data_IF_147891999168
#
_entry.id   IF_147891999168
#
_cell.length_a   1.000
_cell.length_b   1.000
_cell.length_c   1.000
_cell.angle_alpha   90.00
_cell.angle_beta   90.00
_cell.angle_gamma   90.00
#
_symmetry.space_group_name_H-M   'P 1'
#
loop_
_entity.id
_entity.type
_entity.pdbx_description
1 polymer ?
#
# COMPACT_ATOMS: atom_id res chain seq x y z
N UNK A 1 67.45 -7.10 -38.16
CA UNK A 1 66.10 -7.89 -37.69
C UNK A 1 65.71 -7.15 -36.90
N UNK A 2 64.20 -6.58 -37.62
CA UNK A 2 63.22 -5.56 -36.28
C UNK A 2 62.06 -6.47 -36.84
N UNK A 3 61.47 -6.52 -35.43
CA UNK A 3 59.91 -7.41 -35.75
C UNK A 3 59.32 -6.79 -35.45
N UNK A 4 58.11 -6.72 -36.12
CA UNK A 4 56.82 -6.04 -35.69
C UNK A 4 55.61 -6.39 -34.33
N UNK A 5 55.84 -5.07 -33.60
CA UNK A 5 55.16 -5.43 -32.91
C UNK A 5 53.51 -5.39 -33.45
N UNK A 6 52.98 -6.37 -33.34
CA UNK A 6 51.29 -6.24 -33.72
C UNK A 6 50.42 -5.59 -32.51
N UNK A 7 50.23 -4.71 -32.79
CA UNK A 7 49.02 -3.78 -31.29
C UNK A 7 47.83 -4.25 -31.86
N UNK A 8 47.54 -5.39 -31.36
CA UNK A 8 45.84 -5.72 -31.76
C UNK A 8 44.66 -4.84 -30.78
N UNK A 9 44.09 -3.92 -31.86
CA UNK A 9 43.18 -2.96 -31.15
C UNK A 9 41.75 -3.47 -30.67
N UNK A 10 41.82 -3.86 -30.10
CA UNK A 10 40.23 -4.64 -29.65
C UNK A 10 39.26 -3.33 -29.74
N UNK A 11 38.39 -3.30 -30.67
CA UNK A 11 37.31 -2.01 -30.29
C UNK A 11 36.86 -2.68 -29.52
N UNK A 12 36.42 -2.01 -28.48
CA UNK A 12 35.98 -1.89 -27.58
C UNK A 12 34.34 -1.66 -28.21
N UNK A 13 33.67 -2.60 -28.98
CA UNK A 13 31.84 -2.35 -29.28
C UNK A 13 31.34 -1.92 -28.14
N UNK A 14 31.45 -0.82 -28.44
CA UNK A 14 29.81 -0.08 -27.02
C UNK A 14 28.69 -0.83 -27.20
N UNK A 15 28.47 -1.67 -26.43
CA UNK A 15 27.21 -2.41 -26.27
C UNK A 15 26.03 -1.84 -26.36
N UNK A 16 25.22 -1.95 -27.53
CA UNK A 16 24.00 -0.97 -27.47
C UNK A 16 22.95 -1.40 -26.42
N UNK A 17 22.45 -0.42 -25.63
CA UNK A 17 21.40 -0.61 -25.00
C UNK A 17 20.22 -1.02 -25.60
N UNK A 18 20.02 -2.45 -25.21
CA UNK A 18 18.82 -3.25 -26.17
C UNK A 18 17.66 -2.43 -24.94
N UNK A 19 16.37 -2.58 -26.19
CA UNK A 19 15.16 -1.34 -25.92
C UNK A 19 13.80 -1.97 -25.83
N UNK A 20 12.99 -2.12 -24.95
CA UNK A 20 11.99 -3.01 -24.98
C UNK A 20 10.84 -1.63 -24.63
N UNK A 21 9.48 -1.38 -25.71
CA UNK A 21 8.68 -1.44 -25.86
C UNK A 21 7.15 -1.35 -25.14
N UNK A 22 6.41 -0.93 -24.24
CA UNK A 22 5.42 -1.31 -23.46
C UNK A 22 4.40 -1.75 -24.19
N UNK A 23 3.32 -2.37 -23.64
CA UNK A 23 2.05 -2.64 -24.89
C UNK A 23 1.28 -1.39 -25.03
N UNK A 24 1.24 -0.75 -24.55
CA UNK A 24 0.79 0.69 -24.95
C UNK A 24 1.16 1.45 -26.03
N UNK A 25 2.67 1.03 -25.74
CA UNK A 25 3.50 1.78 -26.73
C UNK A 25 4.01 3.29 -25.92
N UNK A 26 3.74 3.76 -24.99
CA UNK A 26 3.51 4.85 -24.62
C UNK A 26 5.25 4.90 -23.78
N UNK A 27 5.77 3.97 -23.29
CA UNK A 27 6.93 3.27 -22.19
C UNK A 27 8.03 2.98 -23.00
N UNK A 28 8.86 3.41 -23.47
CA UNK A 28 10.41 3.09 -24.19
C UNK A 28 11.56 2.90 -23.55
N UNK A 29 11.44 1.49 -22.98
CA UNK A 29 12.65 0.95 -21.43
C UNK A 29 13.68 0.83 -22.22
N UNK A 30 15.10 1.09 -21.63
CA UNK A 30 16.49 1.01 -21.69
C UNK A 30 17.07 0.29 -20.87
N UNK A 31 17.66 -1.04 -21.09
CA UNK A 31 18.43 -1.38 -20.22
C UNK A 31 19.40 -2.66 -20.76
N UNK A 32 20.13 -3.15 -20.27
CA UNK A 32 20.94 -4.45 -20.86
C UNK A 32 19.96 -5.67 -20.34
N UNK A 33 19.55 -5.70 -19.29
CA UNK A 33 18.67 -6.86 -18.66
C UNK A 33 17.15 -6.47 -19.29
N UNK A 34 16.68 -8.22 -19.28
CA UNK A 34 15.78 -8.04 -20.38
C UNK A 34 14.18 -8.55 -19.37
N UNK A 35 14.80 -8.70 -18.06
CA UNK A 35 13.88 -8.76 -16.75
C UNK A 35 13.28 -7.35 -16.31
N UNK A 36 14.83 -6.63 -15.59
CA UNK A 36 13.95 -5.83 -15.35
C UNK A 36 13.77 -4.47 -16.48
N UNK A 37 13.93 -4.45 -17.99
CA UNK A 37 13.37 -3.92 -18.63
C UNK A 37 11.70 -4.46 -18.63
N UNK A 38 11.39 -5.90 -18.58
CA UNK A 38 9.85 -6.84 -18.03
C UNK A 38 9.33 -5.75 -16.92
N UNK A 39 9.92 -5.71 -15.59
CA UNK A 39 9.20 -5.23 -14.82
C UNK A 39 9.08 -3.62 -14.78
N UNK A 40 10.25 -2.80 -15.07
CA UNK A 40 10.01 -1.64 -15.53
C UNK A 40 8.54 -1.05 -16.17
N UNK A 41 8.53 -2.43 -17.23
CA UNK A 41 7.67 -1.96 -18.29
C UNK A 41 5.74 -2.27 -17.61
N UNK A 42 5.90 -3.08 -16.56
CA UNK A 42 4.88 -3.35 -15.90
C UNK A 42 4.55 -3.07 -14.63
N UNK A 43 5.49 -1.76 -13.81
CA UNK A 43 5.18 -0.97 -12.94
C UNK A 43 4.80 0.44 -13.67
N UNK A 44 5.48 0.70 -14.95
CA UNK A 44 5.14 1.83 -15.99
C UNK A 44 3.46 1.94 -16.53
N UNK A 45 2.96 0.63 -16.78
CA UNK A 45 1.91 0.30 -17.25
C UNK A 45 0.66 0.52 -16.58
N UNK A 46 1.09 -0.05 -15.32
CA UNK A 46 -0.08 -0.60 -13.69
C UNK A 46 -0.11 0.54 -12.86
N UNK A 47 0.88 1.73 -13.06
CA UNK A 47 1.39 3.23 -12.56
C UNK A 47 0.03 3.94 -13.34
N UNK A 48 0.27 4.21 -14.86
CA UNK A 48 -0.64 4.56 -15.63
C UNK A 48 -2.22 3.98 -15.39
N UNK A 49 -2.10 3.03 -15.40
CA UNK A 49 -3.75 2.26 -15.74
C UNK A 49 -4.45 2.88 -14.11
N UNK A 50 -3.70 2.88 -13.06
CA UNK A 50 -4.10 3.49 -12.20
C UNK A 50 -4.50 4.63 -11.78
N UNK A 51 -3.70 5.58 -12.45
CA UNK A 51 -4.28 7.13 -12.78
C UNK A 51 -5.42 7.55 -13.95
N UNK A 52 -5.77 6.31 -14.79
CA UNK A 52 -6.40 6.94 -15.92
C UNK A 52 -7.88 5.84 -15.10
N UNK A 53 -7.58 5.10 -14.23
CA UNK A 53 -8.81 4.84 -13.78
C UNK A 53 -9.86 5.67 -12.39
N UNK A 54 -8.75 6.23 -11.63
CA UNK A 54 -9.18 7.34 -10.76
C UNK A 54 -9.48 8.97 -11.24
N UNK A 55 -8.63 9.01 -12.62
CA UNK A 55 -9.41 10.28 -13.04
C UNK A 55 -10.85 9.89 -14.24
N UNK A 56 -10.88 8.37 -14.41
CA UNK A 56 -12.61 7.99 -15.57
C UNK A 56 -12.14 8.94 -17.02
N UNK A 57 -10.46 8.32 -17.33
CA UNK A 57 -10.26 8.59 -18.23
C UNK A 57 -9.47 7.80 -19.75
N UNK A 58 -9.87 7.66 -20.87
CA UNK A 58 -9.56 6.79 -21.61
C UNK A 58 -7.46 6.94 -21.56
N UNK A 59 -7.55 6.01 -22.53
CA UNK A 59 -5.75 6.13 -22.73
C UNK A 59 -5.50 6.38 -23.56
N UNK A 60 -5.15 8.15 -23.71
CA UNK A 60 -5.19 8.79 -24.93
C UNK A 60 -3.46 9.67 -24.62
N UNK A 61 -2.40 9.17 -25.48
CA UNK A 61 -1.16 9.39 -24.88
C UNK A 61 -0.91 10.11 -26.40
N UNK A 62 0.10 11.35 -25.98
CA UNK A 62 0.93 11.81 -27.36
C UNK A 62 2.59 11.95 -27.50
N UNK A 63 3.13 12.06 -26.27
CA UNK A 63 4.51 12.09 -25.96
C UNK A 63 4.87 10.89 -25.23
N UNK A 64 6.04 9.85 -25.55
CA UNK A 64 6.30 8.51 -25.53
C UNK A 64 7.45 9.23 -23.93
N UNK A 65 7.51 8.14 -23.27
CA UNK A 65 7.78 8.12 -21.68
C UNK A 65 9.15 7.74 -22.18
N UNK A 66 10.60 8.37 -22.01
CA UNK A 66 11.56 7.32 -22.15
C UNK A 66 12.12 6.88 -20.20
N UNK A 67 12.13 5.44 -20.73
CA UNK A 67 13.32 5.32 -19.17
C UNK A 67 14.19 4.47 -19.14
N UNK A 68 15.04 5.08 -18.65
CA UNK A 68 16.59 4.07 -18.76
C UNK A 68 16.98 3.79 -17.36
N UNK A 69 17.07 2.85 -17.62
CA UNK A 69 17.57 1.47 -16.58
C UNK A 69 19.19 1.40 -16.21
N UNK A 70 19.89 2.01 -15.61
CA UNK A 70 21.43 2.00 -15.16
C UNK A 70 21.95 1.54 -13.68
N UNK A 71 22.66 0.29 -14.11
CA UNK A 71 23.10 0.33 -12.69
C UNK A 71 24.30 1.19 -11.74
N UNK A 72 24.10 0.91 -10.62
CA UNK A 72 24.31 1.86 -9.78
C UNK A 72 26.32 1.43 -9.92
N UNK A 73 26.55 2.72 -10.21
CA UNK A 73 28.32 2.73 -10.20
C UNK A 73 28.83 2.86 -9.28
N UNK A 74 29.72 2.19 -8.39
CA UNK A 74 30.44 2.05 -7.62
C UNK A 74 31.30 3.35 -7.15
N UNK A 75 31.79 4.17 -8.51
CA UNK A 75 32.33 5.45 -7.88
C UNK A 75 31.60 6.60 -8.24
N UNK A 76 30.64 6.70 -7.88
CA UNK A 76 29.49 7.65 -7.85
C UNK A 76 28.50 7.56 -6.82
N UNK A 77 28.44 7.89 -5.89
CA UNK A 77 27.50 7.19 -5.50
C UNK A 77 26.90 8.63 -4.90
N UNK A 78 26.71 9.91 -5.71
CA UNK A 78 25.91 10.68 -5.65
C UNK A 78 24.53 10.78 -6.27
N UNK A 79 24.78 9.90 -7.54
CA UNK A 79 23.63 9.70 -8.57
C UNK A 79 22.62 9.65 -7.90
N UNK A 80 21.53 10.17 -7.83
CA UNK A 80 20.41 9.91 -7.21
C UNK A 80 19.70 8.38 -8.19
N UNK A 81 18.97 7.85 -6.99
CA UNK A 81 17.91 6.82 -7.48
C UNK A 81 17.34 7.13 -8.67
N UNK A 82 16.72 7.94 -8.85
CA UNK A 82 15.48 8.81 -10.00
C UNK A 82 15.84 10.04 -10.49
N UNK A 83 16.27 10.29 -11.25
CA UNK A 83 16.33 11.52 -12.23
C UNK A 83 15.38 11.71 -13.57
N UNK A 84 14.25 12.66 -13.47
CA UNK A 84 13.50 13.08 -14.25
C UNK A 84 13.92 13.85 -14.82
N UNK A 85 14.04 14.07 -16.39
CA UNK A 85 14.58 15.23 -17.53
C UNK A 85 13.36 15.44 -18.51
N UNK A 86 12.70 16.76 -18.48
CA UNK A 86 11.79 16.75 -19.17
C UNK A 86 12.90 18.70 -20.01
N UNK A 87 12.36 18.03 -21.54
CA UNK A 87 13.51 18.79 -22.40
C UNK A 87 12.24 19.07 -23.34
N UNK A 88 12.60 20.63 -24.02
CA UNK A 88 11.87 20.79 -25.57
C UNK A 88 13.31 20.29 -26.23
N UNK A 89 13.19 19.46 -27.52
CA UNK A 89 13.81 19.20 -28.33
C UNK A 89 13.24 20.24 -29.96
N UNK A 90 13.66 20.44 -30.79
CA UNK A 90 13.67 20.32 -32.05
C UNK A 90 12.22 19.67 -32.72
N UNK A 91 12.34 18.56 -31.80
CA UNK A 91 11.01 17.36 -32.30
C UNK A 91 9.23 17.16 -31.58
N UNK A 92 9.72 18.31 -30.74
CA UNK A 92 8.90 18.22 -29.72
C UNK A 92 9.43 18.14 -28.04
N UNK A 93 8.59 17.94 -26.93
CA UNK A 93 8.53 17.71 -25.73
C UNK A 93 9.40 16.29 -25.47
N UNK A 94 10.13 16.28 -24.97
CA UNK A 94 10.94 14.61 -24.55
C UNK A 94 10.93 14.88 -22.81
N UNK A 95 10.43 13.67 -22.71
CA UNK A 95 10.66 13.31 -21.35
C UNK A 95 11.51 11.77 -20.97
N UNK A 96 12.23 11.93 -20.58
CA UNK A 96 12.94 11.10 -19.79
C UNK A 96 13.52 10.20 -18.70
N UNK A 97 13.51 9.57 -18.03
CA UNK A 97 13.56 8.92 -16.96
C UNK A 97 14.51 8.12 -16.30
N UNK A 98 15.80 8.53 -15.48
CA UNK A 98 17.00 7.74 -15.57
C UNK A 98 16.61 7.38 -14.43
N UNK A 99 16.52 5.74 -14.02
CA UNK A 99 16.71 5.27 -12.88
C UNK A 99 17.96 4.21 -12.71
N UNK A 100 18.62 4.49 -11.13
CA UNK A 100 19.46 3.71 -10.77
C UNK A 100 19.43 2.66 -10.46
N UNK A 101 19.31 1.45 -10.51
CA UNK A 101 18.92 -0.17 -9.53
C UNK A 101 20.39 -0.05 -9.47
N UNK A 102 20.46 -0.41 -8.07
CA UNK A 102 21.65 -1.02 -7.04
C UNK A 102 20.92 -1.85 -5.81
N UNK A 103 21.63 -2.33 -4.86
CA UNK A 103 21.04 -2.90 -3.35
C UNK A 103 19.96 -2.27 -3.22
N UNK A 104 20.01 -0.79 -2.92
CA UNK A 104 19.15 0.17 -2.20
C UNK A 104 17.94 0.74 -2.99
N UNK A 105 17.66 -0.02 -4.16
CA UNK A 105 16.96 0.70 -4.96
C UNK A 105 15.46 1.31 -4.47
N UNK A 106 15.19 2.01 -4.46
CA UNK A 106 13.53 3.09 -3.73
C UNK A 106 12.86 2.87 -4.94
N UNK A 107 11.92 1.96 -4.62
CA UNK A 107 10.99 1.28 -5.56
C UNK A 107 9.72 2.45 -5.33
N UNK A 108 9.33 2.89 -4.31
CA UNK A 108 8.86 3.84 -4.07
C UNK A 108 8.92 5.27 -4.61
N UNK A 109 10.14 5.53 -4.73
CA UNK A 109 10.73 6.69 -5.42
C UNK A 109 10.43 6.58 -6.85
N UNK A 110 10.74 4.97 -7.52
CA UNK A 110 10.96 5.19 -8.78
C UNK A 110 9.32 5.11 -9.05
N UNK A 111 8.83 4.67 -8.58
CA UNK A 111 6.89 4.93 -8.73
C UNK A 111 6.89 6.59 -8.78
N UNK A 112 6.94 6.99 -8.10
CA UNK A 112 6.59 8.41 -8.04
C UNK A 112 6.72 9.42 -8.86
N UNK A 113 8.60 9.07 -9.25
CA UNK A 113 8.90 9.80 -10.21
C UNK A 113 8.74 9.32 -12.02
N UNK A 114 7.71 7.89 -12.26
CA UNK A 114 6.85 7.50 -13.02
C UNK A 114 5.90 8.12 -13.12
N UNK A 115 5.38 8.42 -11.77
CA UNK A 115 3.79 8.92 -12.07
C UNK A 115 4.00 10.69 -12.30
N UNK A 116 4.96 11.10 -11.43
CA UNK A 116 5.33 12.96 -12.13
C UNK A 116 5.43 12.67 -13.77
N UNK A 117 6.23 12.14 -14.48
CA UNK A 117 6.16 12.15 -16.13
C UNK A 117 5.34 11.61 -16.16
N UNK A 118 3.90 11.27 -15.84
CA UNK A 118 2.88 10.55 -16.39
C UNK A 118 1.91 11.83 -16.20
N UNK A 119 1.88 12.51 -15.32
CA UNK A 119 1.28 13.87 -14.86
C UNK A 119 1.64 14.90 -15.94
N UNK A 120 3.48 15.12 -16.19
CA UNK A 120 3.93 16.00 -17.01
C UNK A 120 3.51 15.84 -18.55
N UNK A 121 3.58 14.46 -18.97
CA UNK A 121 2.72 14.17 -20.19
C UNK A 121 1.21 14.60 -20.55
N UNK A 122 0.40 14.63 -19.41
CA UNK A 122 -0.62 15.05 -19.25
C UNK A 122 -0.72 16.66 -19.39
N UNK A 123 -0.16 17.29 -18.80
CA UNK A 123 0.01 18.87 -18.69
C UNK A 123 0.21 19.21 -19.73
N UNK A 124 1.19 18.70 -20.53
CA UNK A 124 2.21 19.06 -21.84
C UNK A 124 1.59 18.55 -23.06
N UNK A 125 0.51 17.50 -23.13
CA UNK A 125 0.56 16.71 -24.56
C UNK A 125 -0.19 17.89 -25.24
N UNK A 126 -1.26 18.81 -24.78
CA UNK A 126 -1.97 19.63 -25.26
C UNK A 126 -1.02 20.90 -25.89
N UNK A 127 -0.22 21.19 -25.27
CA UNK A 127 1.05 22.39 -25.90
C UNK A 127 2.22 21.88 -26.38
N UNK A 128 2.30 21.68 -28.23
CA UNK A 128 3.56 21.21 -28.32
C UNK A 128 4.31 21.95 -28.45
N UNK A 129 4.01 23.64 -27.95
CA UNK A 129 5.28 24.74 -28.45
C UNK A 129 5.36 25.64 -27.31
N UNK A 130 6.28 24.72 -26.47
CA UNK A 130 6.28 26.03 -25.23
C UNK A 130 7.99 26.04 -25.50
N UNK A 131 7.67 27.49 -25.46
CA UNK A 131 8.75 28.78 -25.77
C UNK A 131 10.37 27.75 -25.42
N UNK A 132 11.41 27.61 -25.98
CA UNK A 132 12.72 27.71 -25.26
C UNK A 132 13.12 28.15 -24.20
N UNK A 133 13.88 27.73 -22.95
CA UNK A 133 14.15 28.18 -22.10
C UNK A 133 12.57 28.71 -20.97
N UNK A 134 11.31 28.61 -21.15
CA UNK A 134 10.24 28.76 -20.64
C UNK A 134 10.12 27.43 -18.88
N UNK A 135 9.82 27.98 -18.17
CA UNK A 135 10.10 27.29 -16.56
C UNK A 135 8.61 26.70 -16.74
N UNK A 136 9.42 24.96 -16.74
CA UNK A 136 7.78 24.29 -16.63
C UNK A 136 7.43 23.94 -15.49
N UNK A 137 5.90 24.04 -15.33
CA UNK A 137 5.56 23.43 -14.53
C UNK A 137 5.63 22.38 -13.76
N UNK A 138 6.04 21.96 -12.31
CA UNK A 138 6.13 20.38 -12.09
C UNK A 138 4.45 20.19 -11.46
N UNK A 139 3.99 19.09 -11.39
CA UNK A 139 3.10 18.42 -10.92
C UNK A 139 3.36 18.47 -8.81
N UNK A 140 2.24 19.35 -8.20
CA UNK A 140 2.56 19.68 -7.41
C UNK A 140 2.67 18.47 -6.30
N UNK A 141 3.25 18.24 -5.22
CA UNK A 141 3.71 16.87 -4.03
C UNK A 141 2.51 16.49 -4.00
N UNK A 142 1.41 16.92 -3.43
CA UNK A 142 -0.29 16.66 -2.66
C UNK A 142 -0.53 16.13 -3.82
N UNK A 143 -0.46 15.94 -4.90
CA UNK A 143 -1.28 15.54 -6.16
C UNK A 143 -0.50 14.06 -6.30
N UNK A 144 0.51 13.99 -6.32
CA UNK A 144 1.95 13.16 -6.53
C UNK A 144 1.37 11.73 -5.07
N UNK A 145 1.54 12.54 -3.86
CA UNK A 145 1.17 11.47 -2.95
C UNK A 145 0.46 11.05 -2.69
N UNK A 146 -1.27 12.32 -2.96
CA UNK A 146 -2.48 11.45 -2.86
C UNK A 146 -2.87 10.74 -3.63
N UNK A 147 -2.42 10.68 -5.27
CA UNK A 147 -2.89 9.70 -5.74
C UNK A 147 -2.01 8.60 -5.79
N UNK A 148 -0.90 8.49 -5.51
CA UNK A 148 -0.07 7.10 -5.04
C UNK A 148 -0.84 6.14 -3.58
N UNK A 149 -1.40 7.14 -2.99
CA UNK A 149 -1.54 6.51 -1.70
C UNK A 149 -3.36 6.07 -1.97
N UNK A 150 -4.22 6.52 -3.03
CA UNK A 150 -5.09 5.66 -3.84
C UNK A 150 -5.42 5.06 -4.82
N UNK A 151 -4.04 4.40 -4.78
CA UNK A 151 -3.62 2.77 -5.48
C UNK A 151 -4.76 1.71 -4.81
N UNK A 152 -5.04 1.09 -5.49
CA UNK A 152 -6.06 -0.10 -5.09
C UNK A 152 -5.39 -1.33 -4.42
N UNK A 153 -6.10 -1.64 -3.13
CA UNK A 153 -5.05 -2.58 -2.23
C UNK A 153 -4.30 -2.00 -0.89
N UNK A 154 -3.74 -0.49 -1.49
CA UNK A 154 -3.15 0.35 -0.46
C UNK A 154 -3.88 0.44 1.25
N UNK A 155 -2.87 -0.37 2.14
CA UNK A 155 -3.48 0.17 3.48
C UNK A 155 -3.23 1.81 3.70
N UNK A 156 -3.82 2.24 4.16
CA UNK A 156 -4.00 3.61 4.98
C UNK A 156 -3.97 3.84 6.60
N UNK A 157 -4.05 2.64 6.99
CA UNK A 157 -4.26 2.60 8.50
C UNK A 157 -3.14 3.85 9.28
N UNK A 158 -1.87 3.57 8.65
CA UNK A 158 -0.65 4.64 9.20
C UNK A 158 -1.13 5.77 8.94
N UNK A 159 -1.46 6.15 7.68
CA UNK A 159 -1.64 7.77 7.51
C UNK A 159 -3.56 8.49 8.27
N UNK A 160 -4.12 7.42 8.32
CA UNK A 160 -5.21 7.85 8.89
C UNK A 160 -4.72 8.22 10.42
N UNK A 161 -4.66 7.01 11.28
CA UNK A 161 -3.57 7.35 12.58
C UNK A 161 -2.94 8.38 12.81
N UNK A 162 -1.90 8.81 11.66
CA UNK A 162 -1.17 10.14 11.71
C UNK A 162 -2.35 11.16 11.64
N UNK A 163 -3.42 11.29 11.04
CA UNK A 163 -4.14 12.32 11.13
C UNK A 163 -5.48 12.42 12.36
N UNK A 164 -4.85 11.12 13.05
CA UNK A 164 -6.11 11.10 14.54
C UNK A 164 -5.06 11.25 15.54
N UNK A 165 -3.76 11.39 15.36
CA UNK A 165 -2.88 11.72 16.55
C UNK A 165 -2.41 13.39 16.52
N UNK A 166 -2.72 13.75 15.08
CA UNK A 166 -2.18 15.31 15.34
C UNK A 166 -3.10 15.99 16.01
N UNK A 167 -3.31 16.46 17.21
CA UNK A 167 -3.94 17.40 17.85
C UNK A 167 -4.67 18.48 16.99
N UNK A 168 -3.47 19.40 16.34
CA UNK A 168 -3.56 20.70 15.71
C UNK A 168 -4.11 20.79 14.28
N UNK A 169 -5.28 20.37 13.70
CA UNK A 169 -5.62 19.96 11.80
C UNK A 169 -5.26 21.64 11.09
N UNK A 170 -4.64 21.24 10.26
CA UNK A 170 -4.26 21.91 9.17
C UNK A 170 -5.02 22.46 8.51
N UNK A 171 -5.10 23.86 8.10
CA UNK A 171 -6.39 24.54 7.16
C UNK A 171 -5.67 24.38 5.51
N UNK A 172 -6.65 24.35 4.84
CA UNK A 172 -6.26 23.64 3.30
C UNK A 172 -5.18 24.94 3.05
N UNK A 173 -5.40 26.17 3.05
CA UNK A 173 -4.89 26.60 2.65
C UNK A 173 -3.14 27.05 2.72
N UNK A 174 -3.08 27.03 4.13
CA UNK A 174 -1.72 26.03 5.06
C UNK A 174 -1.35 24.80 4.30
N UNK A 175 -2.14 24.15 4.15
CA UNK A 175 -1.44 22.72 3.04
C UNK A 175 -1.34 22.77 1.94
N UNK A 176 -1.68 23.74 1.43
CA UNK A 176 -1.35 24.15 -0.39
C UNK A 176 -0.41 24.93 -0.28
N UNK A 177 0.37 25.69 0.92
CA UNK A 177 1.35 26.38 0.71
C UNK A 177 2.97 25.38 -0.08
N UNK A 178 3.54 26.25 -0.68
CA UNK A 178 4.55 25.51 -1.16
C UNK A 178 5.84 25.50 0.05
N UNK A 179 6.37 23.99 -0.07
CA UNK A 179 7.14 23.39 0.68
C UNK A 179 8.31 22.51 0.66
N UNK A 180 9.06 22.48 0.94
CA UNK A 180 9.94 21.34 0.31
C UNK A 180 9.98 20.42 1.28
N UNK A 181 9.56 19.14 1.11
CA UNK A 181 9.20 17.86 1.64
C UNK A 181 10.49 16.93 2.05
N UNK A 182 11.78 17.66 1.75
CA UNK A 182 12.87 17.25 2.29
C UNK A 182 12.99 18.33 3.64
N UNK A 183 12.82 19.43 3.99
CA UNK A 183 12.82 19.15 5.01
C UNK A 183 12.21 18.73 6.11
N UNK A 184 10.80 18.06 5.77
CA UNK A 184 9.97 16.94 7.10
C UNK A 184 11.15 15.78 7.31
N UNK A 185 10.17 15.89 8.94
CA UNK A 185 11.24 14.62 8.77
C UNK A 185 10.01 13.54 9.16
N UNK A 186 10.31 12.43 9.28
CA UNK A 186 9.82 11.16 8.90
C UNK A 186 7.94 11.41 9.21
N UNK A 187 7.99 11.96 10.52
CA UNK A 187 6.07 11.63 11.04
C UNK A 187 5.49 12.53 10.34
N UNK A 188 6.55 14.21 10.24
CA UNK A 188 5.64 14.71 8.77
C UNK A 188 5.53 14.90 7.43
N UNK A 189 6.45 13.91 7.10
CA UNK A 189 5.69 13.27 5.78
C UNK A 189 4.59 12.53 5.82
N UNK A 190 4.55 11.36 6.63
CA UNK A 190 3.66 10.48 6.92
C UNK A 190 2.09 11.43 6.92
N UNK A 191 2.48 12.88 7.76
CA UNK A 191 1.36 13.88 8.03
C UNK A 191 1.01 14.27 6.72
N UNK A 192 1.93 14.80 6.09
CA UNK A 192 1.54 15.09 4.70
C UNK A 192 0.98 14.41 3.89
N UNK A 193 1.33 13.05 3.47
CA UNK A 193 0.62 12.02 2.63
C UNK A 193 -1.03 11.84 3.22
N UNK A 194 -1.10 11.95 4.35
CA UNK A 194 -2.54 11.73 4.96
C UNK A 194 -3.21 12.70 4.53
N UNK A 195 -2.80 14.29 4.73
CA UNK A 195 -3.66 15.28 4.04
C UNK A 195 -3.42 15.21 2.42
N UNK A 196 -2.99 15.04 1.85
CA UNK A 196 -2.66 14.70 0.37
C UNK A 196 -4.15 13.72 -0.30
N UNK A 197 -3.89 11.91 0.68
CA UNK A 197 -4.61 11.35 0.40
C UNK A 197 -6.54 12.37 0.74
N UNK A 198 -6.45 12.66 1.70
CA UNK A 198 -7.95 13.31 2.33
C UNK A 198 -8.14 14.56 1.17
N UNK A 199 -7.11 15.31 0.96
CA UNK A 199 -7.49 16.44 -0.40
C UNK A 199 -8.01 15.12 -1.84
N UNK A 200 -6.91 14.78 -2.60
CA UNK A 200 -7.39 13.88 -3.70
C UNK A 200 -8.68 13.19 -3.47
N UNK A 201 -9.28 12.63 -2.27
CA UNK A 201 -10.16 11.35 -1.86
C UNK A 201 -11.13 12.69 -1.93
N UNK A 202 -11.50 13.63 -1.27
CA UNK A 202 -12.48 14.79 -1.63
C UNK A 202 -12.94 15.15 -2.83
N UNK A 203 -11.49 15.64 -3.74
CA UNK A 203 -11.88 15.93 -5.29
C UNK A 203 -12.33 14.55 -5.73
N UNK A 204 -12.03 13.44 -5.73
CA UNK A 204 -12.64 13.05 -6.92
C UNK A 204 -13.67 11.86 -6.27
N UNK A 205 -14.42 12.46 -5.00
CA UNK A 205 -15.30 11.87 -4.05
C UNK A 205 -17.03 12.89 -4.85
N UNK A 206 -16.42 13.88 -5.65
CA UNK A 206 -17.92 14.82 -6.17
C UNK A 206 -18.09 14.25 -6.93
N UNK A 207 -19.42 14.36 -7.72
CA UNK A 207 -19.99 14.63 -8.55
C UNK A 207 -19.28 15.02 -9.90
N UNK A 208 -18.48 14.20 -10.86
CA UNK A 208 -17.51 14.70 -12.27
C UNK A 208 -16.20 14.87 -11.28
N UNK A 209 -16.02 14.50 -10.26
CA UNK A 209 -14.79 14.93 -9.49
C UNK A 209 -13.70 14.49 -10.35
N UNK A 210 -13.35 13.18 -10.90
CA UNK A 210 -12.52 12.46 -11.68
C UNK A 210 -12.06 13.00 -12.48
N UNK A 211 -13.45 13.58 -13.72
CA UNK A 211 -13.42 14.11 -14.78
C UNK A 211 -12.59 15.99 -14.57
N UNK A 212 -12.83 16.43 -13.42
CA UNK A 212 -12.70 17.44 -12.81
C UNK A 212 -11.37 17.46 -12.41
N UNK A 213 -10.93 16.79 -11.87
CA UNK A 213 -9.18 16.27 -11.35
C UNK A 213 -8.43 16.13 -12.93
N UNK A 214 -8.74 15.52 -13.86
CA UNK A 214 -8.31 15.42 -15.27
C UNK A 214 -7.81 17.04 -15.58
N UNK A 215 -9.11 17.56 -15.34
CA UNK A 215 -9.08 19.13 -16.34
C UNK A 215 -7.59 19.65 -15.75
N UNK A 216 -8.32 19.82 -14.17
CA UNK A 216 -7.24 20.37 -13.68
C UNK A 216 -5.95 20.06 -13.81
N UNK A 217 -5.63 18.93 -13.99
CA UNK A 217 -4.45 18.55 -14.04
C UNK A 217 -3.61 19.08 -15.63
N UNK A 218 -4.82 19.04 -16.38
CA UNK A 218 -4.69 19.46 -17.77
C UNK A 218 -4.10 21.18 -18.09
N UNK A 219 -4.79 21.46 -17.25
CA UNK A 219 -4.73 22.91 -16.90
C UNK A 219 -3.47 23.83 -16.21
N UNK A 220 -2.55 22.33 -15.34
CA UNK A 220 -1.52 22.67 -14.55
C UNK A 220 -0.62 24.18 -15.11
N UNK A 221 0.03 24.12 -16.76
CA UNK A 221 0.95 24.61 -17.42
C UNK A 221 0.34 26.34 -17.52
N UNK A 222 -1.07 26.30 -17.28
CA UNK A 222 -1.36 27.94 -16.91
C UNK A 222 -1.84 28.09 -15.07
N UNK A 223 -1.41 27.51 -14.77
CA UNK A 223 -1.67 27.47 -12.98
C UNK A 223 -1.32 29.08 -12.97
N UNK A 224 -1.78 29.57 -11.81
CA UNK A 224 -1.62 31.08 -11.05
C UNK A 224 -0.49 30.67 -10.09
N UNK A 225 -0.17 31.50 -9.16
CA UNK A 225 1.01 31.31 -7.95
C UNK A 225 0.20 31.17 -7.03
N UNK A 226 -1.61 31.08 -7.16
CA UNK A 226 -2.52 30.71 -6.27
C UNK A 226 -3.09 29.32 -6.31
N UNK A 227 -1.89 28.41 -5.93
CA UNK A 227 -3.08 27.05 -5.58
C UNK A 227 -4.39 26.62 -5.85
N UNK A 228 -4.57 27.58 -4.64
CA UNK A 228 -6.28 27.66 -3.71
C UNK A 228 -7.12 27.91 -4.60
N UNK A 229 -6.56 29.29 -5.41
CA UNK A 229 -7.70 29.78 -6.44
C UNK A 229 -7.98 29.04 -7.77
N UNK A 230 -6.45 28.17 -7.98
CA UNK A 230 -6.88 27.13 -9.26
C UNK A 230 -7.81 26.15 -8.55
N UNK A 231 -8.04 25.81 -7.47
CA UNK A 231 -8.36 24.52 -6.98
C UNK A 231 -10.30 24.77 -6.88
N UNK A 232 -9.82 26.30 -6.38
CA UNK A 232 -11.67 26.64 -6.06
C UNK A 232 -12.73 26.74 -7.36
N UNK A 233 -11.67 27.04 -8.55
CA UNK A 233 -12.21 27.59 -10.21
C UNK A 233 -12.56 26.76 -10.54
N UNK A 234 -12.01 24.83 -10.21
CA UNK A 234 -12.10 23.75 -10.93
C UNK A 234 -13.17 22.62 -10.14
N UNK A 235 -12.98 23.12 -8.45
CA UNK A 235 -13.77 22.56 -7.74
C UNK A 235 -14.96 23.23 -6.96
N UNK A 236 -16.13 22.75 -7.13
CA UNK A 236 -17.27 24.35 -6.17
C UNK A 236 -16.98 23.21 -5.32
N UNK A 237 -16.92 22.17 -5.08
CA UNK A 237 -16.64 22.00 -3.22
C UNK A 237 -16.15 22.47 -2.23
N UNK A 238 -15.25 23.49 -2.95
CA UNK A 238 -14.33 24.15 -2.26
C UNK A 238 -14.92 26.01 -2.43
N UNK A 239 -16.15 25.94 -2.71
CA UNK A 239 -16.82 27.35 -2.11
C UNK A 239 -16.23 28.08 -1.19
N UNK A 240 -17.68 28.53 -0.83
CA UNK A 240 -18.08 29.19 0.70
C UNK A 240 -17.58 28.65 2.06
N UNK A 241 -18.03 27.56 2.14
CA UNK A 241 -17.72 26.75 3.24
C UNK A 241 -16.54 25.74 2.85
N UNK A 242 -15.52 26.09 2.30
CA UNK A 242 -14.22 25.09 2.24
C UNK A 242 -13.45 24.17 3.09
N UNK A 243 -13.39 25.22 4.17
CA UNK A 243 -12.61 25.32 5.83
C UNK A 243 -13.41 23.72 6.38
N UNK A 244 -14.74 24.27 6.32
CA UNK A 244 -15.41 23.41 6.47
C UNK A 244 -15.54 21.95 6.03
N UNK A 245 -15.64 21.67 4.59
CA UNK A 245 -15.60 20.86 4.09
C UNK A 245 -14.62 20.42 4.16
N UNK A 246 -13.08 21.04 4.13
CA UNK A 246 -11.74 20.34 4.27
C UNK A 246 -11.62 19.42 5.51
N UNK A 247 -12.17 20.26 6.83
CA UNK A 247 -12.32 19.75 8.04
C UNK A 247 -13.18 18.37 8.44
N UNK A 248 -14.03 18.20 7.48
CA UNK A 248 -15.22 17.25 7.71
C UNK A 248 -14.61 15.93 6.62
N UNK A 249 -14.14 16.40 5.67
CA UNK A 249 -13.05 15.08 4.50
C UNK A 249 -11.70 14.30 5.53
N UNK A 250 -11.30 15.41 6.20
CA UNK A 250 -10.02 14.92 7.47
C UNK A 250 -11.22 13.62 8.43
N UNK A 251 -12.29 14.62 9.22
CA UNK A 251 -12.85 13.90 10.31
C UNK A 251 -13.29 12.48 9.20
N UNK A 252 -13.95 12.59 8.22
CA UNK A 252 -14.73 11.02 7.43
C UNK A 252 -13.10 10.31 8.05
N UNK A 253 -12.05 10.57 6.94
CA UNK A 253 -10.65 9.80 6.45
C UNK A 253 -10.33 9.20 7.80
N UNK A 254 -10.25 10.00 8.74
CA UNK A 254 -10.07 9.70 10.46
C UNK A 254 -11.17 8.81 11.12
N UNK A 255 -12.13 8.62 11.25
CA UNK A 255 -13.63 8.29 11.21
C UNK A 255 -13.46 6.92 10.74
N UNK A 256 -13.30 6.84 9.43
CA UNK A 256 -13.20 5.59 8.45
C UNK A 256 -12.40 4.71 9.11
N UNK A 257 -11.53 4.82 10.13
CA UNK A 257 -10.65 3.94 11.00
C UNK A 257 -11.45 2.96 11.61
N UNK A 258 -12.55 3.88 12.67
CA UNK A 258 -13.23 3.41 13.56
C UNK A 258 -14.15 2.14 12.78
N UNK A 259 -14.58 1.93 11.48
CA UNK A 259 -14.41 0.77 11.03
C UNK A 259 -14.28 0.12 10.21
N UNK A 260 -12.58 0.28 10.24
CA UNK A 260 -12.18 -0.94 9.72
C UNK A 260 -11.90 -1.94 10.53
N UNK A 261 -12.10 -3.37 9.79
CA UNK A 261 -11.96 -4.37 10.14
C UNK A 261 -10.56 -5.12 10.49
N UNK A 262 -10.23 -5.31 11.62
CA UNK A 262 -9.34 -5.87 11.53
C UNK A 262 -9.10 -7.15 10.69
N UNK A 263 -7.96 -7.33 10.38
CA UNK A 263 -6.89 -8.48 9.84
C UNK A 263 -7.61 -9.78 10.70
N UNK A 264 -7.45 -11.52 10.20
CA UNK A 264 -7.70 -12.63 10.65
C UNK A 264 -6.72 -12.56 11.72
N UNK A 265 -5.44 -11.86 11.56
CA UNK A 265 -4.10 -12.12 12.79
C UNK A 265 -3.78 -10.81 13.70
N UNK A 266 -4.97 -9.49 13.31
CA UNK A 266 -4.84 -8.39 14.07
C UNK A 266 -6.22 -8.95 15.10
N UNK A 267 -6.92 -9.45 14.16
CA UNK A 267 -8.20 -9.79 15.26
C UNK A 267 -7.99 -11.19 16.19
N UNK A 268 -7.01 -11.92 16.05
CA UNK A 268 -6.43 -13.01 16.58
C UNK A 268 -5.45 -12.15 18.27
N UNK A 269 -4.56 -11.65 17.40
CA UNK A 269 -3.60 -10.86 19.08
C UNK A 269 -4.27 -10.72 19.58
N UNK A 270 -5.41 -9.42 19.32
CA UNK A 270 -6.21 -8.68 19.90
C UNK A 270 -7.36 -9.43 21.12
N UNK A 271 -7.65 -10.36 20.80
CA UNK A 271 -8.42 -11.14 21.39
C UNK A 271 -7.15 -12.10 22.39
N UNK A 272 -6.04 -12.34 21.72
CA UNK A 272 -5.61 -13.27 23.06
C UNK A 272 -4.80 -11.79 24.13
N UNK A 273 -4.86 -10.76 23.83
CA UNK A 273 -4.37 -9.72 25.44
C UNK A 273 -5.73 -9.35 25.74
N UNK A 274 -6.78 -9.53 25.16
CA UNK A 274 -7.66 -9.14 26.38
C UNK A 274 -8.23 -10.77 26.99
N UNK A 275 -8.02 -11.46 26.51
CA UNK A 275 -8.46 -13.18 27.28
C UNK A 275 -7.48 -13.23 28.72
N UNK A 276 -6.39 -12.23 28.59
CA UNK A 276 -5.40 -12.32 29.74
C UNK A 276 -6.40 -11.45 30.44
N UNK A 277 -6.96 -11.57 31.76
CA UNK A 277 -7.23 -10.92 32.51
C UNK A 277 -6.62 -10.22 33.61
N UNK A 278 -6.29 -8.95 33.51
CA UNK A 278 -5.79 -7.88 34.83
C UNK A 278 -6.45 -8.28 35.81
N UNK A 279 -6.57 -9.13 37.24
CA UNK A 279 -7.32 -8.64 38.29
C UNK A 279 -6.58 -7.85 38.86
N UNK A 280 -7.09 -5.92 39.39
CA UNK A 280 -6.22 -5.73 40.37
C UNK A 280 -7.30 -5.81 41.87
N UNK A 281 -6.07 -6.26 42.65
CA UNK A 281 -6.49 -6.41 43.98
C UNK A 281 -6.17 -5.15 44.85
N UNK A 282 -6.93 -4.22 45.62
CA UNK A 282 -6.58 -3.13 46.17
C UNK A 282 -5.53 -3.44 46.92
N UNK A 283 -3.67 -2.69 46.38
CA UNK A 283 -2.60 -3.20 47.16
C UNK A 283 -2.07 -4.09 47.11
N UNK A 284 -2.02 -5.27 46.11
CA UNK A 284 -1.12 -6.50 45.68
C UNK A 284 -1.02 -6.43 44.04
N UNK A 285 0.17 -6.32 43.95
CA UNK A 285 0.47 -7.06 42.16
C UNK A 285 -0.74 -7.49 41.90
N UNK A 286 -1.31 -7.10 40.50
CA UNK A 286 -1.95 -7.23 39.66
C UNK A 286 -1.77 -9.02 38.82
N UNK A 287 -2.82 -10.10 39.55
CA UNK A 287 -2.86 -11.50 38.89
C UNK A 287 -3.36 -11.08 37.99
N UNK A 288 -2.85 -12.41 36.63
CA UNK A 288 -3.51 -12.29 35.91
C UNK A 288 -4.41 -14.03 36.11
N UNK A 289 -5.59 -13.93 35.60
CA UNK A 289 -6.28 -14.63 35.74
C UNK A 289 -6.93 -15.37 34.08
N UNK A 290 -6.51 -16.60 33.69
CA UNK A 290 -7.37 -17.19 32.65
C UNK A 290 -8.74 -17.17 33.10
N UNK A 291 -9.80 -17.38 32.00
CA UNK A 291 -11.32 -17.64 31.91
C UNK A 291 -11.28 -18.96 32.09
N UNK A 292 -10.28 -19.85 31.95
CA UNK A 292 -10.62 -21.68 32.26
C UNK A 292 -10.06 -21.61 33.73
N UNK A 293 -9.60 -20.96 34.50
CA UNK A 293 -9.80 -21.11 36.12
C UNK A 293 -11.17 -20.28 36.53
N UNK A 294 -11.61 -18.95 36.11
CA UNK A 294 -12.60 -18.89 36.76
C UNK A 294 -13.71 -19.62 36.41
N UNK A 295 -13.75 -20.72 35.23
CA UNK A 295 -14.42 -21.27 34.74
C UNK A 295 -15.36 -22.56 36.32
N UNK A 296 -13.70 -23.04 36.96
CA UNK A 296 -14.08 -24.10 37.86
C UNK A 296 -14.20 -23.43 39.70
N UNK A 297 -14.10 -22.06 39.87
CA UNK A 297 -13.95 -21.36 41.04
C UNK A 297 -15.36 -20.36 40.96
N UNK A 298 -16.07 -20.10 42.00
CA UNK A 298 -16.83 -18.51 42.41
C UNK A 298 -15.91 -17.43 42.24
N UNK A 299 -15.59 -16.49 41.11
CA UNK A 299 -15.33 -15.60 41.08
C UNK A 299 -15.43 -14.45 42.47
N UNK A 300 -14.08 -13.73 42.63
CA UNK A 300 -14.59 -12.87 43.83
C UNK A 300 -15.51 -11.41 43.30
N UNK A 301 -15.49 -10.56 44.23
CA UNK A 301 -16.26 -9.22 43.76
C UNK A 301 -15.41 -8.62 42.38
N UNK A 302 -13.68 -8.48 43.25
CA UNK A 302 -12.72 -8.13 42.04
C UNK A 302 -12.57 -8.92 40.39
N UNK A 303 -12.95 -10.00 40.25
CA UNK A 303 -12.80 -10.72 39.40
C UNK A 303 -14.13 -10.47 38.18
N UNK A 304 -15.44 -10.31 39.16
CA UNK A 304 -16.62 -9.94 38.55
C UNK A 304 -16.38 -8.51 38.09
N UNK A 305 -15.69 -7.27 38.37
CA UNK A 305 -15.57 -6.29 37.57
C UNK A 305 -15.39 -6.77 36.63
N UNK A 306 -13.71 -6.90 36.75
CA UNK A 306 -12.64 -7.70 35.40
C UNK A 306 -13.29 -8.13 34.35
N UNK A 307 -14.23 -9.30 34.58
CA UNK A 307 -14.82 -9.65 33.93
C UNK A 307 -16.07 -8.96 32.78
N UNK A 308 -16.44 -8.18 33.74
CA UNK A 308 -17.67 -6.99 33.21
C UNK A 308 -16.70 -6.13 32.05
N UNK A 309 -15.67 -5.58 32.79
CA UNK A 309 -15.08 -4.59 31.73
C UNK A 309 -14.67 -5.49 30.45
N UNK A 310 -13.83 -6.86 30.82
CA UNK A 310 -13.56 -7.94 29.97
C UNK A 310 -14.66 -8.15 28.40
N UNK A 311 -15.95 -8.48 29.29
CA UNK A 311 -16.97 -8.46 28.31
C UNK A 311 -17.46 -7.10 27.57
N UNK A 312 -17.30 -5.97 28.27
CA UNK A 312 -17.11 -4.52 27.18
C UNK A 312 -16.38 -4.58 26.22
N UNK A 313 -15.14 -4.39 26.58
CA UNK A 313 -13.72 -4.71 25.24
C UNK A 313 -14.34 -6.04 24.64
N UNK A 314 -14.75 -6.69 24.63
CA UNK A 314 -15.31 -7.97 23.32
C UNK A 314 -15.90 -7.17 23.03
N UNK A 315 -17.22 -6.76 23.23
CA UNK A 315 -18.48 -5.97 22.39
C UNK A 315 -17.51 -5.08 21.48
N UNK A 316 -16.66 -4.22 21.51
CA UNK A 316 -15.95 -3.19 21.08
C UNK A 316 -14.97 -4.09 20.23
N UNK A 317 -14.33 -5.15 20.49
CA UNK A 317 -13.88 -6.04 19.32
C UNK A 317 -14.98 -6.57 18.48
N UNK A 318 -15.77 -7.23 18.79
CA UNK A 318 -16.95 -7.77 17.97
C UNK A 318 -16.81 -6.70 16.79
N UNK A 319 -17.23 -5.70 16.75
CA UNK A 319 -17.43 -4.59 15.50
C UNK A 319 -16.28 -4.44 14.51
N UNK A 320 -14.85 -4.71 15.39
CA UNK A 320 -13.73 -4.41 14.21
C UNK A 320 -13.56 -5.56 13.95
N UNK A 321 -13.51 -6.76 14.74
CA UNK A 321 -13.04 -7.94 14.46
C UNK A 321 -13.47 -8.34 12.89
N UNK A 322 -12.62 -9.50 12.15
CA UNK A 322 -12.59 -10.13 11.13
C UNK A 322 -14.06 -10.76 11.07
N UNK A 323 -14.45 -10.58 9.80
CA UNK A 323 -15.64 -11.22 9.77
C UNK A 323 -16.32 -12.92 10.08
N UNK A 324 -14.80 -13.75 10.02
CA UNK A 324 -14.71 -15.31 10.60
C UNK A 324 -14.44 -15.06 11.91
N UNK A 325 -13.75 -14.34 12.84
CA UNK A 325 -13.49 -14.55 13.94
C UNK A 325 -14.32 -13.86 14.77
N UNK A 326 -15.65 -13.28 14.46
CA UNK A 326 -17.00 -12.72 15.57
C UNK A 326 -17.47 -13.52 15.43
N UNK A 327 -17.87 -14.81 15.43
CA UNK A 327 -18.84 -15.62 16.33
C UNK A 327 -17.49 -16.08 17.26
N UNK A 328 -16.67 -16.17 17.03
CA UNK A 328 -15.20 -16.79 18.61
C UNK A 328 -15.54 -15.88 19.27
N UNK A 329 -15.45 -14.82 19.24
CA UNK A 329 -15.59 -13.36 20.12
C UNK A 329 -16.63 -13.08 20.65
N UNK A 330 -17.44 -13.14 20.36
CA UNK A 330 -19.59 -13.55 20.86
C UNK A 330 -19.56 -14.39 21.80
N UNK A 331 -18.75 -15.43 21.33
CA UNK A 331 -18.91 -16.56 22.43
C UNK A 331 -17.83 -16.37 23.78
N UNK A 332 -16.47 -16.10 23.56
CA UNK A 332 -16.04 -15.51 24.47
C UNK A 332 -16.68 -14.25 25.75
N UNK A 333 -17.26 -13.27 24.66
CA UNK A 333 -18.40 -12.43 25.28
C UNK A 333 -19.29 -12.92 26.27
N UNK A 334 -20.36 -13.79 25.27
CA UNK A 334 -21.04 -14.37 26.58
C UNK A 334 -20.87 -15.07 27.66
N UNK A 335 -19.49 -15.66 27.48
CA UNK A 335 -18.68 -16.85 28.45
C UNK A 335 -18.48 -15.55 29.60
N UNK A 336 -17.96 -14.80 29.69
CA UNK A 336 -17.37 -13.29 30.48
C UNK A 336 -18.39 -12.93 30.78
N UNK A 337 -19.51 -12.27 30.30
CA UNK A 337 -20.69 -12.16 30.96
C UNK A 337 -21.64 -12.91 32.04
N UNK A 338 -22.02 -14.49 31.76
CA UNK A 338 -22.11 -15.14 32.39
C UNK A 338 -21.12 -15.54 33.55
N UNK A 339 -20.23 -15.62 33.39
CA UNK A 339 -19.32 -15.68 34.54
C UNK A 339 -19.25 -14.45 35.85
N UNK A 340 -19.26 -12.94 35.11
CA UNK A 340 -19.27 -11.94 36.25
C UNK A 340 -20.87 -11.92 36.65
N UNK A 341 -21.96 -12.86 35.88
CA UNK A 341 -22.99 -12.92 36.66
C UNK A 341 -23.05 -13.91 38.08
N UNK A 342 -21.85 -14.94 37.82
CA UNK A 342 -21.69 -15.99 38.58
C UNK A 342 -22.08 -16.92 37.84
N UNK A 343 -22.89 -17.38 36.83
CA UNK A 343 -23.26 -18.36 36.49
C UNK A 343 -21.79 -19.49 35.79
N UNK A 344 -21.93 -20.91 35.90
CA UNK A 344 -21.10 -21.68 35.90
C UNK A 344 -21.58 -22.40 35.38
N UNK A 345 -22.91 -23.18 35.24
CA UNK A 345 -23.07 -24.43 34.26
C UNK A 345 -23.15 -23.89 33.17
N UNK A 346 -22.27 -25.48 32.63
CA UNK A 346 -21.69 -25.48 31.26
C UNK A 346 -20.40 -24.42 30.55
N UNK A 347 -19.71 -23.49 31.47
CA UNK A 347 -19.13 -22.49 31.03
C UNK A 347 -17.45 -23.52 30.83
N UNK A 348 -17.52 -24.48 31.50
CA UNK A 348 -16.04 -25.13 31.16
C UNK A 348 -16.37 -25.72 29.51
N UNK A 349 -17.12 -26.77 29.35
CA UNK A 349 -17.64 -27.27 28.05
C UNK A 349 -17.68 -25.94 26.90
N UNK A 350 -18.26 -25.34 27.04
CA UNK A 350 -18.74 -23.99 26.29
C UNK A 350 -16.59 -23.24 26.06
N UNK A 351 -16.22 -23.14 27.01
CA UNK A 351 -14.72 -22.94 26.67
C UNK A 351 -13.66 -23.75 26.06
N UNK A 352 -14.20 -24.78 26.25
CA UNK A 352 -13.76 -25.73 25.81
C UNK A 352 -14.00 -26.10 24.02
N UNK A 353 -15.09 -25.81 23.69
CA UNK A 353 -15.60 -25.68 22.31
C UNK A 353 -15.42 -24.10 21.60
N UNK A 354 -15.21 -23.58 21.98
CA UNK A 354 -14.64 -22.16 21.21
C UNK A 354 -12.98 -22.40 21.23
N UNK A 355 -12.07 -22.71 22.12
CA UNK A 355 -11.23 -23.21 21.84
C UNK A 355 -11.16 -23.79 20.97
N UNK A 356 -11.50 -25.24 20.88
CA UNK A 356 -10.86 -25.77 19.85
C UNK A 356 -11.38 -25.44 18.35
N UNK A 357 -12.68 -24.56 18.40
CA UNK A 357 -13.15 -23.96 16.56
C UNK A 357 -12.08 -22.87 16.75
N UNK A 358 -11.76 -22.09 17.55
CA UNK A 358 -10.62 -21.24 17.64
C UNK A 358 -9.28 -21.81 16.71
N UNK A 359 -8.58 -22.96 17.29
CA UNK A 359 -7.61 -23.46 17.00
C UNK A 359 -7.67 -24.00 15.61
N UNK A 360 -8.74 -24.65 15.11
CA UNK A 360 -8.94 -25.32 13.85
C UNK A 360 -9.26 -24.09 12.46
N UNK A 361 -9.47 -22.88 13.35
CA UNK A 361 -10.14 -21.79 12.45
C UNK A 361 -8.68 -21.09 12.26
N UNK A 362 -7.72 -20.97 13.37
CA UNK A 362 -6.00 -20.36 13.49
C UNK A 362 -4.93 -21.56 12.25
N UNK A 363 -5.55 -22.57 12.03
CA UNK A 363 -4.73 -23.63 11.33
C UNK A 363 -5.10 -23.83 9.79
N UNK A 364 -6.59 -23.34 9.73
CA UNK A 364 -7.15 -23.08 8.16
C UNK A 364 -6.84 -21.91 7.62
N UNK A 365 -6.34 -20.85 8.61
CA UNK A 365 -5.91 -19.46 7.77
C UNK A 365 -4.41 -19.53 8.00
N UNK A 366 -3.71 -20.19 8.19
CA UNK A 366 -2.57 -20.71 8.08
C UNK A 366 -2.19 -21.27 7.01
N UNK A 367 -3.35 -22.02 6.50
CA UNK A 367 -3.11 -23.46 5.40
C UNK A 367 -3.30 -22.14 3.86
N UNK A 368 -4.70 -21.03 4.21
CA UNK A 368 -4.75 -20.46 3.28
C UNK A 368 -3.45 -19.14 2.82
N UNK A 369 -2.73 -18.70 3.98
CA UNK A 369 -1.69 -18.13 3.92
C UNK A 369 -0.34 -18.88 3.06
N UNK A 370 -0.11 -19.67 3.50
CA UNK A 370 0.93 -20.62 3.11
C UNK A 370 0.58 -20.52 1.70
N UNK A 371 -0.50 -21.10 1.19
CA UNK A 371 -1.22 -21.46 -0.37
C UNK A 371 -1.09 -19.85 -1.07
N UNK A 372 -1.23 -18.66 -0.41
CA UNK A 372 -1.27 -17.54 -1.36
C UNK A 372 0.17 -16.80 -1.43
N UNK A 373 1.10 -17.25 -0.60
CA UNK A 373 2.53 -17.47 -0.46
C UNK A 373 3.07 -18.19 -1.76
N UNK A 374 2.59 -19.25 -1.91
CA UNK A 374 3.19 -19.97 -2.77
C UNK A 374 2.48 -19.68 -3.69
N UNK A 375 1.60 -19.14 -4.14
CA UNK A 375 0.84 -18.55 -5.36
C UNK A 375 1.87 -17.48 -5.56
N UNK A 376 1.67 -16.70 -5.02
CA UNK A 376 2.59 -15.13 -5.47
C UNK A 376 3.61 -15.94 -5.83
N UNK A 377 4.71 -16.54 -4.83
CA UNK A 377 5.97 -17.38 -5.58
C UNK A 377 5.66 -17.53 -6.80
N UNK A 378 4.94 -18.47 -6.94
CA UNK A 378 4.73 -18.76 -8.03
C UNK A 378 4.44 -18.12 -9.61
N UNK A 379 3.73 -16.72 -9.49
CA UNK A 379 3.48 -16.06 -10.08
C UNK A 379 4.56 -14.95 -10.48
N UNK A 380 5.59 -14.62 -9.63
CA UNK A 380 6.35 -13.95 -9.15
C UNK A 380 7.59 -14.66 -10.49
N UNK A 381 7.83 -14.30 -11.67
CA UNK A 381 8.85 -15.01 -12.46
C UNK A 381 10.66 -14.55 -11.94
N UNK A 382 10.27 -14.01 -10.63
CA UNK A 382 12.12 -14.17 -10.06
C UNK A 382 12.50 -14.70 -9.03
N UNK A 383 13.09 -15.92 -9.74
CA UNK A 383 13.57 -16.60 -9.09
C UNK A 383 14.85 -16.17 -8.03
N UNK A 384 14.64 -15.23 -7.13
CA UNK A 384 15.57 -15.20 -5.84
C UNK A 384 16.30 -16.24 -5.26
N UNK A 385 17.33 -16.11 -4.74
CA UNK A 385 18.14 -17.84 -4.05
C UNK A 385 17.27 -18.02 -2.70
N UNK A 386 17.29 -17.18 -2.25
CA UNK A 386 16.19 -17.39 -1.21
C UNK A 386 15.04 -17.95 -1.52
N UNK A 387 14.16 -18.24 -2.91
CA UNK A 387 13.58 -19.26 -3.09
C UNK A 387 13.69 -20.05 -3.35
N UNK A 388 14.78 -20.49 -4.12
CA UNK A 388 15.34 -21.72 -4.52
C UNK A 388 15.42 -22.73 -3.14
N UNK A 389 16.02 -22.15 -2.43
CA UNK A 389 16.47 -22.74 -0.89
C UNK A 389 14.73 -23.07 -0.26
N UNK A 390 14.47 -22.52 0.05
CA UNK A 390 12.71 -22.68 0.17
C UNK A 390 11.91 -24.00 -0.72
N UNK A 391 12.01 -23.93 -2.15
CA UNK A 391 11.70 -25.07 -2.69
C UNK A 391 12.57 -25.97 -2.67
N UNK A 392 14.26 -26.25 -2.49
CA UNK A 392 14.68 -27.33 -1.58
C UNK A 392 13.74 -27.97 -0.69
N UNK A 393 13.69 -27.03 0.52
CA UNK A 393 13.33 -27.50 1.66
C UNK A 393 12.24 -27.74 1.32
N UNK A 394 11.18 -27.47 0.87
CA UNK A 394 10.25 -28.00 0.33
C UNK A 394 9.58 -29.20 -0.24
N UNK A 395 10.46 -29.52 -0.73
CA UNK A 395 10.98 -31.03 -1.81
C UNK A 395 11.72 -31.81 -0.78
N UNK A 396 12.08 -32.11 0.10
CA UNK A 396 12.79 -32.43 0.90
C UNK A 396 11.84 -33.29 1.91
N UNK A 397 11.25 -32.17 2.64
CA UNK A 397 10.19 -32.53 3.23
C UNK A 397 8.73 -33.27 2.93
N UNK A 398 9.04 -33.65 1.60
CA UNK A 398 7.64 -34.35 1.57
C UNK A 398 7.31 -35.83 1.84
N UNK A 399 6.47 -35.54 3.36
CA UNK A 399 5.95 -36.85 3.96
C UNK A 399 4.74 -36.62 3.46
N UNK A 400 4.34 -37.73 2.42
CA UNK A 400 3.33 -37.89 1.66
C UNK A 400 1.77 -37.70 2.71
N UNK A 401 1.48 -36.53 2.64
CA UNK A 401 0.18 -36.43 3.26
C UNK A 401 -0.97 -36.97 2.89
N UNK A 402 -1.33 -37.63 3.43
CA UNK A 402 -2.89 -38.64 3.40
C UNK A 402 -4.14 -37.41 2.78
N UNK A 403 -4.08 -38.02 0.88
CA UNK A 403 -4.85 -37.30 0.07
C UNK A 403 -6.27 -37.05 0.78
N UNK A 404 -6.41 -35.57 1.11
CA UNK A 404 -7.88 -35.34 1.84
C UNK A 404 -8.53 -35.43 0.18
N UNK A 405 -9.88 -35.95 0.37
CA UNK A 405 -10.89 -36.18 -0.61
C UNK A 405 -11.86 -35.73 -0.63
N UNK A 406 -11.66 -34.04 -0.48
CA UNK A 406 -12.73 -33.03 -0.15
C UNK A 406 -12.84 -31.88 -1.58
N UNK A 407 -14.07 -31.74 -1.66
CA UNK A 407 -14.36 -31.26 -3.36
C UNK A 407 -13.45 -30.18 -3.50
N UNK A 408 -12.85 -29.66 -3.08
CA UNK A 408 -11.85 -28.42 -2.90
C UNK A 408 -10.86 -29.26 -3.54
N UNK A 409 -9.98 -30.15 -3.01
CA UNK A 409 -9.11 -30.46 -3.33
C UNK A 409 -9.29 -31.73 -4.33
N UNK A 410 -10.43 -32.21 -4.76
CA UNK A 410 -10.35 -32.52 -6.36
C UNK A 410 -10.25 -31.36 -7.31
N UNK A 411 -10.81 -30.26 -7.42
CA UNK A 411 -10.81 -29.02 -7.85
C UNK A 411 -9.76 -28.39 -8.32
N UNK A 412 -8.59 -28.39 -7.17
CA UNK A 412 -7.54 -28.19 -6.90
C UNK A 412 -6.02 -29.06 -8.01
N UNK A 413 -6.53 -30.37 -7.38
CA UNK A 413 -6.20 -30.86 -8.29
C UNK A 413 -6.20 -31.24 -9.38
N UNK A 414 -7.59 -31.08 -10.52
CA UNK A 414 -7.92 -31.01 -11.72
C UNK A 414 -7.49 -30.00 -12.75
N UNK A 415 -7.33 -28.62 -11.58
CA UNK A 415 -6.73 -27.23 -11.86
C UNK A 415 -4.97 -27.57 -12.47
N UNK A 416 -4.23 -27.89 -10.70
CA UNK A 416 -3.23 -28.26 -11.44
C UNK A 416 -2.83 -29.49 -12.55
N UNK A 417 -3.88 -30.40 -12.73
CA UNK A 417 -3.06 -31.00 -13.94
C UNK A 417 -3.51 -30.38 -15.41
N UNK A 418 -4.17 -29.69 -15.19
CA UNK A 418 -4.52 -28.31 -16.41
C UNK A 418 -3.46 -27.85 -16.80
N UNK A 419 -2.46 -27.22 -15.79
CA UNK A 419 -1.33 -26.20 -16.68
C UNK A 419 -0.08 -26.97 -16.64
N UNK A 420 0.31 -28.49 -15.81
CA UNK A 420 1.30 -29.20 -15.95
C UNK A 420 1.23 -29.87 -17.81
N UNK A 421 0.14 -29.37 -18.62
CA UNK A 421 0.41 -30.33 -20.24
C UNK A 421 0.26 -28.69 -20.67
#
# INVERSE_FOLDING_TARGET
>A
MLLPIFISSQSLRAATLARSVSPSRQFIIYSRNAALRGAASELAEQTKANLLALLAQPDRWKIPIVVNLQPAQANLPEIPSAALRFSQTGFGLKLQLDLTIGENFDAALAERELLRAILLEMIYRSESDVAPGTAFVEPPDWLLDGVLAMRPGRDWSSLVEALSVSGKRMSLEEFLRPRTLSGLDRQGRVLYRAYSLALVRLLVGEADGPSRLARYIENLWRASNDPLSDLKAQFPVLGDDMERTWQLAIARLSGAQSYHLLTFLESEQRLNELLRVKVSDAGKLSKQAELSELAHRKPSAAEKIGLNELSQKLVVLTIRANPVMRPIVREYQQIAALLARGKRRRIAERLKRVQATRTELVSRMSDVDDYMNWFEATQSNSRSGVFADYLRAASESRIPVPRRRDVLSVYLDAVEDQFEN
#
